data_IF_511224031128
#
_entry.id   IF_511224031128
#
_cell.length_a   1.000
_cell.length_b   1.000
_cell.length_c   1.000
_cell.angle_alpha   90.00
_cell.angle_beta   90.00
_cell.angle_gamma   90.00
#
_symmetry.space_group_name_H-M   'P 1'
#
loop_
_entity.id
_entity.type
_entity.pdbx_description
1 polymer ?
#
# COMPACT_ATOMS: atom_id res chain seq x y z
N UNK A 1 -17.50 -10.50 -4.66
CA UNK A 1 -16.58 -11.06 -5.45
C UNK A 1 -14.96 -10.47 -4.31
N UNK A 2 -14.09 -11.41 -4.26
CA UNK A 2 -12.35 -11.42 -3.82
C UNK A 2 -11.55 -10.83 -4.61
N UNK A 3 -10.40 -10.29 -4.46
CA UNK A 3 -9.25 -10.18 -5.30
C UNK A 3 -8.27 -10.09 -4.41
N UNK A 4 -7.07 -10.70 -4.12
CA UNK A 4 -5.36 -10.23 -3.69
C UNK A 4 -4.67 -9.53 -4.40
N UNK A 5 -4.09 -8.19 -4.26
CA UNK A 5 -3.36 -7.45 -4.93
C UNK A 5 -1.67 -6.81 -3.93
N UNK A 6 -0.83 -7.71 -4.64
CA UNK A 6 0.11 -7.33 -4.10
C UNK A 6 1.11 -6.02 -4.29
N UNK A 7 1.55 -5.07 -3.54
CA UNK A 7 1.71 -3.54 -4.26
C UNK A 7 3.22 -3.54 -2.68
N UNK A 8 4.33 -3.20 -4.15
CA UNK A 8 5.50 -2.32 -3.16
C UNK A 8 5.65 -1.18 -3.75
N UNK A 9 5.96 -0.69 -2.40
CA UNK A 9 6.09 0.89 -1.72
C UNK A 9 7.73 0.87 -2.15
N UNK A 10 8.47 1.68 -2.90
CA UNK A 10 9.57 2.11 -3.02
C UNK A 10 9.26 4.03 -2.61
N UNK A 11 9.79 4.23 -1.55
CA UNK A 11 9.93 5.76 -1.43
C UNK A 11 11.69 6.05 -1.62
N UNK A 12 12.71 5.40 -2.17
CA UNK A 12 13.71 5.62 -2.57
C UNK A 12 13.60 6.38 -3.74
N UNK A 13 13.05 5.94 -4.56
CA UNK A 13 12.54 6.85 -6.27
C UNK A 13 12.30 8.48 -5.42
N UNK A 14 11.73 9.13 -4.82
CA UNK A 14 10.93 9.74 -4.07
C UNK A 14 11.66 10.74 -3.68
N UNK A 15 12.63 10.16 -2.95
CA UNK A 15 13.09 10.88 -1.38
C UNK A 15 14.81 11.14 -1.73
N UNK A 16 15.44 11.10 -2.78
CA UNK A 16 16.16 11.18 -3.15
C UNK A 16 17.62 10.47 -2.22
N UNK A 17 17.51 9.67 -1.70
CA UNK A 17 18.32 8.49 -0.91
C UNK A 17 18.19 9.27 0.69
N UNK A 18 17.14 9.95 0.80
CA UNK A 18 16.31 10.69 2.48
C UNK A 18 15.31 9.03 2.89
N UNK A 19 15.77 8.25 4.36
CA UNK A 19 14.34 7.71 4.23
C UNK A 19 13.11 8.28 4.56
N UNK A 20 12.11 8.27 3.59
CA UNK A 20 10.85 8.95 4.22
C UNK A 20 10.37 8.10 4.93
N UNK A 21 10.43 8.32 6.82
CA UNK A 21 10.12 7.93 7.56
C UNK A 21 7.77 8.24 7.43
N UNK A 22 7.01 7.07 7.85
CA UNK A 22 5.40 7.67 7.82
C UNK A 22 4.80 6.78 8.82
N UNK A 23 4.09 7.05 8.95
CA UNK A 23 3.16 6.52 9.91
C UNK A 23 2.35 4.97 9.08
N UNK A 24 1.47 4.50 9.69
CA UNK A 24 0.48 3.50 8.97
C UNK A 24 -0.30 3.84 8.46
N UNK A 25 -0.89 5.41 8.96
CA UNK A 25 -1.89 5.96 8.10
C UNK A 25 -1.39 6.81 6.75
N UNK A 26 -0.06 7.19 6.52
CA UNK A 26 0.58 7.66 5.70
C UNK A 26 0.69 6.52 4.42
N UNK A 27 1.50 5.43 5.11
CA UNK A 27 1.47 3.76 4.46
C UNK A 27 -0.39 3.74 3.48
N UNK A 28 -1.18 3.51 4.28
CA UNK A 28 -2.16 3.46 3.93
C UNK A 28 -2.76 4.44 2.50
N UNK A 29 -2.71 5.89 2.92
CA UNK A 29 -3.21 6.54 2.00
C UNK A 29 -2.06 6.37 0.19
N UNK A 30 -1.08 6.16 0.95
CA UNK A 30 -0.03 5.36 -0.42
C UNK A 30 -1.04 4.58 -1.40
N UNK A 31 -1.60 3.08 -0.69
CA UNK A 31 -1.81 2.29 -0.73
C UNK A 31 -3.63 2.37 -1.68
N UNK A 32 -4.30 3.29 -1.24
CA UNK A 32 -5.45 3.38 -1.46
C UNK A 32 -5.10 4.75 -3.02
N UNK A 33 -4.09 5.84 -3.14
CA UNK A 33 -3.67 6.32 -4.19
C UNK A 33 -3.02 5.09 -5.26
N UNK A 34 -2.49 4.13 -5.25
CA UNK A 34 -1.77 2.96 -5.69
C UNK A 34 -3.01 1.88 -6.57
N UNK A 35 -4.20 2.06 -5.77
CA UNK A 35 -5.38 0.89 -6.28
C UNK A 35 -6.76 2.20 -6.15
N UNK A 36 -6.44 3.61 -6.98
CA UNK A 36 -7.61 4.53 -6.82
C UNK A 36 -8.75 3.53 -8.67
N UNK A 37 -7.82 3.24 -9.38
CA UNK A 37 -9.07 2.48 -10.66
C UNK A 37 -9.41 1.54 -9.97
N UNK A 38 -9.40 0.68 -8.97
CA UNK A 38 -10.11 -0.46 -8.47
C UNK A 38 -11.52 0.27 -7.63
N UNK A 39 -10.64 1.36 -6.95
CA UNK A 39 -11.45 2.52 -6.42
C UNK A 39 -12.67 3.11 -6.53
N UNK A 40 -12.37 3.62 -7.95
CA UNK A 40 -13.42 3.96 -9.02
C UNK A 40 -14.18 2.95 -9.55
N UNK A 41 -13.54 1.86 -9.46
CA UNK A 41 -14.53 0.61 -10.31
C UNK A 41 -15.35 -0.56 -8.98
N UNK A 42 -15.27 0.86 -8.10
CA UNK A 42 -16.33 0.26 -6.45
C UNK A 42 -15.52 -1.33 -5.82
N UNK A 43 -14.49 -1.51 -6.29
CA UNK A 43 -13.97 -1.91 -5.26
C UNK A 43 -13.84 -1.40 -3.64
N UNK A 44 -13.40 -2.44 -2.94
CA UNK A 44 -13.40 -1.88 -1.46
C UNK A 44 -11.88 -2.57 -0.71
N UNK A 45 -11.13 -1.67 -0.26
CA UNK A 45 -9.89 -2.17 0.29
C UNK A 45 -10.86 -2.87 1.92
N UNK A 46 -10.39 -4.06 2.46
CA UNK A 46 -10.92 -4.92 3.20
C UNK A 46 -9.86 -4.78 4.11
N UNK A 47 -8.40 -5.06 3.88
CA UNK A 47 -7.15 -5.77 4.74
C UNK A 47 -5.91 -4.81 3.92
N UNK A 48 -5.11 -4.36 4.56
CA UNK A 48 -3.76 -3.98 4.17
C UNK A 48 -3.17 -4.70 4.95
N UNK A 49 -1.76 -5.58 4.54
CA UNK A 49 -0.98 -6.14 5.30
C UNK A 49 0.40 -6.23 4.81
N UNK A 50 1.29 -6.27 5.78
CA UNK A 50 2.70 -5.84 5.44
C UNK A 50 3.21 -7.53 5.36
N UNK A 51 3.61 -7.35 4.08
CA UNK A 51 3.95 -8.70 3.32
C UNK A 51 5.60 -9.05 3.31
N UNK A 52 6.50 -8.15 3.16
CA UNK A 52 7.76 -8.23 3.27
C UNK A 52 8.56 -6.81 3.38
N UNK A 53 9.64 -6.79 3.06
CA UNK A 53 10.50 -5.65 2.57
C UNK A 53 10.50 -4.24 3.56
N UNK A 54 11.07 -4.31 4.99
CA UNK A 54 10.65 -3.26 6.08
C UNK A 54 8.67 -2.74 5.81
N UNK A 55 7.71 -3.47 4.97
CA UNK A 55 6.62 -2.63 5.37
C UNK A 55 6.02 -2.39 6.90
N UNK A 56 6.36 -3.24 8.00
CA UNK A 56 6.33 -3.25 9.42
C UNK A 56 6.91 -1.95 9.60
N UNK A 57 8.08 -1.51 9.39
CA UNK A 57 9.07 -1.07 10.00
C UNK A 57 8.27 0.96 9.75
N UNK A 58 9.59 1.60 10.26
CA UNK A 58 9.05 3.08 10.02
C UNK A 58 9.00 3.76 8.43
N UNK A 59 9.85 2.89 7.94
CA UNK A 59 10.02 3.43 6.61
C UNK A 59 8.64 3.16 5.51
N UNK A 60 8.18 3.67 4.54
CA UNK A 60 7.38 3.62 3.95
C UNK A 60 8.17 2.51 2.19
N UNK A 61 8.35 1.56 2.55
CA UNK A 61 9.11 0.81 1.70
C UNK A 61 8.47 -0.56 2.46
N UNK A 62 8.41 -1.14 1.32
CA UNK A 62 8.26 -2.69 1.62
C UNK A 62 6.73 -3.14 0.70
N UNK A 63 6.52 -4.65 1.03
CA UNK A 63 5.58 -5.16 -0.08
C UNK A 63 4.41 -5.05 0.94
N UNK A 64 3.33 -5.05 0.38
CA UNK A 64 1.64 -4.83 0.90
C UNK A 64 0.94 -6.04 0.41
N UNK A 65 0.66 -6.88 1.24
CA UNK A 65 -0.81 -7.69 0.53
C UNK A 65 -2.28 -6.51 0.87
N UNK A 66 -3.03 -6.80 -0.14
CA UNK A 66 -4.44 -6.08 -0.03
C UNK A 66 -5.31 -6.57 -0.47
N UNK A 67 -6.41 -7.24 0.21
CA UNK A 67 -7.67 -7.66 -0.10
C UNK A 67 -8.67 -6.46 -0.32
N UNK A 68 -9.10 -6.86 -1.51
CA UNK A 68 -10.35 -6.31 -1.95
C UNK A 68 -11.52 -6.69 -2.70
N UNK A 69 -12.57 -6.55 -2.28
CA UNK A 69 -14.22 -7.25 -2.29
C UNK A 69 -14.89 -6.12 -3.09
N UNK A 70 -16.11 -6.44 -3.93
CA UNK A 70 -16.99 -6.10 -4.84
C UNK A 70 -17.80 -6.69 -4.36
N UNK A 71 -19.15 -6.00 -4.31
CA UNK A 71 -20.42 -6.76 -4.03
C UNK A 71 -21.09 -7.72 -5.75
#
# INVERSE_FOLDING_TARGET
MQKLVTIYLDNGAYAKGKMLVGSFADKHGLVEEHLQSYLDDRWRIVSVTGFGGSAEGLATRGWFAVVLEKP
#
